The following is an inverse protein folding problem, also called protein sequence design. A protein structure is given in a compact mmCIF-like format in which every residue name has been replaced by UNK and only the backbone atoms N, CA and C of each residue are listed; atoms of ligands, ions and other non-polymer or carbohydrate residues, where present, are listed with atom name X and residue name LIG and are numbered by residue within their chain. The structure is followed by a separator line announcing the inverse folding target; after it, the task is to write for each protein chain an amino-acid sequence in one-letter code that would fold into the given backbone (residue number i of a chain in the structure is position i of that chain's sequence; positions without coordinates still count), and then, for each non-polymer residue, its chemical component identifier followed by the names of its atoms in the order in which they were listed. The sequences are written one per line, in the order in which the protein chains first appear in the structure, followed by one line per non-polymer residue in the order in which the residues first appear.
data_IF_082171267409
#
_entry.id   IF_082171267409
#
_cell.length_a   1.000
_cell.length_b   1.000
_cell.length_c   1.000
_cell.angle_alpha   90.00
_cell.angle_beta   90.00
_cell.angle_gamma   90.00
#
_symmetry.space_group_name_H-M   'P 1'
#
loop_
_entity.id
_entity.type
_entity.pdbx_description
1 polymer ?
#
# COMPACT_ATOMS: atom_id res chain seq x y z
N UNK A 1 -19.58 7.66 -2.71
CA UNK A 1 -18.76 7.67 -4.20
C UNK A 1 -17.36 7.41 -3.21
N UNK A 2 -16.54 6.34 -3.49
CA UNK A 2 -14.69 6.89 -2.88
C UNK A 2 -14.40 7.14 -4.14
N UNK A 3 -13.96 8.23 -4.10
CA UNK A 3 -13.09 9.19 -5.49
C UNK A 3 -11.99 8.05 -5.33
N UNK A 4 -10.78 8.28 -6.93
CA UNK A 4 -9.75 7.52 -6.13
C UNK A 4 -8.20 8.96 -6.23
N UNK A 5 -7.60 9.05 -4.74
CA UNK A 5 -6.75 10.02 -4.46
C UNK A 5 -5.54 9.43 -5.02
N UNK A 6 -4.97 10.83 -5.46
CA UNK A 6 -3.29 10.50 -6.17
C UNK A 6 -2.67 10.93 -4.74
N UNK A 7 -1.83 9.77 -4.27
CA UNK A 7 -0.93 9.69 -3.63
C UNK A 7 0.77 10.79 -3.62
N UNK A 8 0.87 11.87 -3.25
CA UNK A 8 1.64 12.90 -3.50
C UNK A 8 2.85 12.23 -3.35
N UNK A 9 4.19 12.44 -4.55
CA UNK A 9 5.48 11.62 -4.22
C UNK A 9 5.42 10.42 -4.07
N UNK A 10 4.03 9.45 -4.66
CA UNK A 10 4.16 8.03 -4.23
C UNK A 10 4.57 7.98 -5.98
N UNK A 11 4.97 7.16 -6.52
CA UNK A 11 5.28 6.47 -7.88
C UNK A 11 5.55 5.10 -7.85
N UNK A 12 4.74 4.37 -8.72
CA UNK A 12 5.70 3.28 -9.09
C UNK A 12 6.39 2.37 -10.02
N UNK A 13 7.47 1.63 -9.99
CA UNK A 13 7.96 1.41 -11.25
C UNK A 13 6.96 0.07 -12.09
N UNK A 14 6.35 0.33 -13.36
CA UNK A 14 5.53 -1.29 -14.12
C UNK A 14 6.72 -1.57 -15.01
N UNK A 15 6.40 -3.00 -15.59
CA UNK A 15 6.95 -3.49 -16.28
C UNK A 15 6.15 -4.21 -17.66
N UNK A 16 6.34 -3.64 -18.27
CA UNK A 16 5.47 -4.56 -19.55
C UNK A 16 6.78 -5.29 -20.49
N UNK A 17 6.75 -6.47 -21.07
CA UNK A 17 7.33 -7.17 -21.62
C UNK A 17 9.23 -6.49 -21.78
N UNK A 18 9.32 -6.80 -20.53
CA UNK A 18 10.57 -5.85 -20.26
C UNK A 18 10.54 -4.55 -20.30
N UNK A 19 9.79 -3.79 -20.69
CA UNK A 19 9.86 -2.11 -20.90
C UNK A 19 9.71 -1.50 -19.60
N UNK A 20 10.40 -1.00 -18.58
CA UNK A 20 10.16 -0.23 -17.56
C UNK A 20 9.48 1.22 -18.09
N UNK A 21 8.30 1.57 -16.72
CA UNK A 21 7.90 2.68 -16.52
C UNK A 21 7.73 3.43 -15.56
N UNK A 22 7.88 4.54 -15.15
CA UNK A 22 7.23 4.84 -14.17
C UNK A 22 6.29 5.57 -14.16
N UNK A 23 5.15 5.71 -13.17
CA UNK A 23 3.51 5.86 -13.48
C UNK A 23 2.73 6.38 -11.91
N UNK A 24 2.47 7.59 -12.06
CA UNK A 24 1.75 7.94 -10.60
C UNK A 24 0.86 6.76 -9.69
N UNK A 25 1.57 7.01 -8.85
CA UNK A 25 -0.09 6.03 -7.34
C UNK A 25 -0.79 6.86 -7.25
N UNK A 26 -1.91 6.07 -6.49
CA UNK A 26 -3.26 6.33 -6.63
C UNK A 26 -3.81 5.65 -5.32
N UNK A 27 -4.75 5.79 -4.77
CA UNK A 27 -5.48 4.99 -3.23
C UNK A 27 -7.27 5.05 -4.16
N UNK A 28 -7.59 4.09 -3.15
CA UNK A 28 -8.98 3.99 -3.25
C UNK A 28 -9.27 3.03 -2.14
N UNK A 29 -10.28 3.41 -1.35
CA UNK A 29 -10.59 2.94 -0.19
C UNK A 29 -9.73 2.70 0.83
N UNK A 30 -8.65 1.36 0.58
CA UNK A 30 -7.83 1.04 1.21
C UNK A 30 -6.29 -0.08 0.41
N UNK A 31 -6.94 0.18 -1.07
CA UNK A 31 -6.24 -0.43 -2.58
C UNK A 31 -5.40 0.44 -2.90
N UNK A 32 -4.37 0.35 -3.36
CA UNK A 32 -3.24 1.39 -4.59
C UNK A 32 -3.63 0.82 -5.86
N UNK A 33 -3.52 1.74 -6.58
CA UNK A 33 -4.05 1.87 -7.94
C UNK A 33 -2.61 2.86 -8.73
N UNK A 34 -2.41 2.34 -10.09
CA UNK A 34 -1.67 2.95 -10.81
C UNK A 34 -2.26 3.94 -12.04
N UNK A 35 -2.17 4.86 -12.50
CA UNK A 35 -2.41 5.03 -13.85
C UNK A 35 -1.79 4.88 -15.15
N UNK A 36 -2.55 4.70 -15.90
CA UNK A 36 -2.49 4.41 -17.38
C UNK A 36 -2.78 4.96 -18.46
N UNK A 37 -2.75 4.71 -19.48
CA UNK A 37 -3.20 5.34 -20.54
C UNK A 37 -4.85 5.16 -20.31
N UNK A 38 -5.01 3.94 -20.51
CA UNK A 38 -6.40 3.02 -20.51
C UNK A 38 -7.11 3.59 -19.33
N UNK A 39 -6.87 4.24 -17.89
CA UNK A 39 -7.45 4.03 -16.88
C UNK A 39 -6.71 4.00 -15.71
N UNK A 40 -7.69 3.27 -14.64
CA UNK A 40 -6.59 2.81 -13.46
C UNK A 40 -6.52 1.39 -13.54
N UNK A 41 -5.33 0.78 -13.03
CA UNK A 41 -5.29 -0.77 -12.43
C UNK A 41 -4.69 -0.69 -10.90
N UNK A 42 -5.37 -1.62 -10.38
CA UNK A 42 -4.98 -2.01 -9.20
C UNK A 42 -3.77 -2.69 -8.81
N UNK A 43 -3.00 -2.53 -8.23
CA UNK A 43 -1.81 -3.34 -7.48
C UNK A 43 -2.01 -4.47 -7.12
N UNK A 44 -1.79 -5.84 -7.57
CA UNK A 44 -2.22 -7.10 -6.76
C UNK A 44 -0.90 -7.77 -6.25
N UNK A 45 -0.86 -8.42 -5.46
CA UNK A 45 0.03 -9.46 -4.78
C UNK A 45 0.88 -9.92 -6.03
N UNK A 46 2.18 -10.14 -5.44
CA UNK A 46 3.41 -11.19 -6.59
C UNK A 46 3.26 -10.13 -7.86
N UNK A 47 3.28 -9.11 -7.76
CA UNK A 47 3.87 -7.91 -8.54
C UNK A 47 2.85 -8.03 -9.42
N UNK A 48 1.56 -8.37 -10.09
CA UNK A 48 0.62 -8.17 -10.74
C UNK A 48 -0.08 -6.98 -10.33
N UNK A 49 -0.79 -6.84 -11.86
CA UNK A 49 -1.67 -5.72 -11.38
C UNK A 49 -3.36 -6.10 -12.48
N UNK A 50 -4.87 -5.60 -12.51
CA UNK A 50 -5.42 -6.03 -13.29
C UNK A 50 -5.40 -5.63 -14.22
N UNK A 51 -4.41 -5.11 -15.16
CA UNK A 51 -4.07 -4.87 -16.47
C UNK A 51 -3.50 -5.80 -16.91
N UNK A 52 -4.28 -6.34 -17.99
CA UNK A 52 -2.74 -7.41 -18.88
C UNK A 52 -1.64 -7.02 -19.19
N UNK A 53 -0.43 -7.98 -18.74
CA UNK A 53 0.68 -8.20 -19.25
C UNK A 53 1.25 -6.81 -18.58
N UNK A 54 0.51 -6.07 -17.80
CA UNK A 54 1.52 -4.86 -16.74
C UNK A 54 1.84 -6.15 -15.42
N UNK A 55 3.16 -5.98 -15.00
CA UNK A 55 3.56 -6.32 -13.55
C UNK A 55 4.21 -4.93 -13.07
N UNK A 56 4.06 -4.58 -12.01
CA UNK A 56 5.18 -3.52 -10.73
C UNK A 56 5.92 -4.18 -10.21
N UNK A 57 6.84 -3.75 -9.67
CA UNK A 57 8.51 -3.68 -9.09
C UNK A 57 8.63 -3.25 -7.94
N UNK A 58 8.19 -1.73 -8.14
CA UNK A 58 8.63 -0.99 -6.85
C UNK A 58 8.01 0.16 -6.23
N UNK A 59 7.08 0.56 -5.10
CA UNK A 59 6.70 1.54 -4.58
C UNK A 59 7.60 2.68 -3.94
N UNK A 60 7.66 3.71 -4.30
CA UNK A 60 8.41 4.91 -3.66
C UNK A 60 7.98 5.64 -3.30
N UNK A 61 8.19 6.66 -2.29
CA UNK A 61 7.46 7.78 -1.89
C UNK A 61 6.36 7.59 -0.99
N UNK A 62 5.86 6.23 -0.43
CA UNK A 62 5.02 5.64 0.22
C UNK A 62 5.13 4.78 1.41
N UNK A 63 5.49 4.68 2.66
CA UNK A 63 5.18 2.96 3.42
C UNK A 63 4.08 2.34 2.90
N UNK A 64 4.70 1.09 2.56
CA UNK A 64 3.18 0.08 2.34
C UNK A 64 3.49 -1.28 2.66
N UNK A 65 2.41 -1.73 3.22
CA UNK A 65 2.20 -3.52 3.32
C UNK A 65 1.66 -4.02 2.46
N UNK A 66 3.03 -4.88 1.95
CA UNK A 66 2.43 -5.93 1.09
C UNK A 66 1.28 -6.86 1.67
N UNK A 67 0.39 -7.19 1.07
CA UNK A 67 -0.71 -8.19 1.45
C UNK A 67 -0.89 -9.26 0.32
N UNK A 68 -1.60 -10.96 0.41
CA UNK A 68 -1.99 -11.41 -0.20
C UNK A 68 -3.14 -10.82 -1.48
N UNK A 69 -3.45 -9.75 -1.29
CA UNK A 69 -3.88 -9.05 -2.04
C UNK A 69 -3.74 -7.66 -2.54
N UNK A 70 -2.60 -7.59 -2.39
CA UNK A 70 -2.17 -6.36 -2.90
C UNK A 70 -1.47 -5.19 -2.14
N UNK A 71 -0.93 -4.58 -2.43
CA UNK A 71 -0.13 -3.52 -1.35
C UNK A 71 -1.05 -2.87 -1.28
N UNK A 72 -0.83 -2.38 0.07
CA UNK A 72 -2.25 -1.05 0.73
C UNK A 72 -1.10 -0.40 1.31
N UNK A 73 -1.44 1.33 1.36
CA UNK A 73 -0.93 1.92 2.06
C UNK A 73 -0.73 2.17 3.40
N UNK A 74 -0.28 2.07 4.09
CA UNK A 74 0.60 2.38 5.93
C UNK A 74 0.23 3.56 5.92
N UNK A 75 -1.61 3.47 6.26
CA UNK A 75 -1.52 5.00 7.09
C UNK A 75 -0.92 5.50 8.10
N UNK A 76 0.12 6.51 8.20
CA UNK A 76 0.88 6.82 9.38
C UNK A 76 -0.29 7.23 10.84
N UNK A 77 0.26 6.05 11.93
CA UNK A 77 -0.29 5.98 12.94
C UNK A 77 -1.11 7.84 13.20
N UNK A 78 -2.40 7.39 13.61
CA UNK A 78 -2.96 8.36 14.22
C UNK A 78 -2.37 9.26 15.34
N UNK A 79 -2.00 9.90 15.48
CA UNK A 79 -1.69 10.55 17.15
C UNK A 79 -2.12 10.07 18.15
N UNK A 80 -3.17 9.63 17.94
CA UNK A 80 -4.43 8.61 19.26
C UNK A 80 -3.15 7.58 19.37
N UNK A 81 -2.90 7.10 18.37
CA UNK A 81 -2.45 5.57 18.35
C UNK A 81 -0.58 5.84 18.70
N UNK A 82 0.11 6.59 18.65
CA UNK A 82 1.60 7.32 19.03
C UNK A 82 1.19 7.23 20.61
N UNK A 83 0.58 7.82 20.90
CA UNK A 83 0.08 7.96 22.32
C UNK A 83 -0.63 6.93 23.01
N UNK A 84 -0.67 5.74 22.19
CA UNK A 84 -1.34 4.37 22.97
C UNK A 84 -0.10 3.48 23.29
N UNK A 85 1.09 3.57 22.09
CA UNK A 85 2.30 3.05 22.36
C UNK A 85 3.32 3.54 22.84
N UNK A 86 3.51 4.94 23.47
CA UNK A 86 4.15 5.97 24.16
C UNK A 86 3.80 5.14 25.70
N UNK A 87 2.30 4.91 25.91
CA UNK A 87 1.97 4.88 27.09
C UNK A 87 1.97 3.58 27.27
N UNK A 88 3.10 3.22 27.64
CA UNK A 88 3.62 1.59 27.72
C UNK A 88 2.67 0.74 28.99
N UNK A 89 1.49 0.31 28.85
CA UNK A 89 0.27 -0.72 29.53
C UNK A 89 1.41 -1.36 29.51
N UNK A 90 2.51 -2.03 30.13
CA UNK A 90 2.74 -3.55 30.02
C UNK A 90 1.36 -4.31 30.71
N UNK A 91 1.10 -4.86 29.72
CA UNK A 91 -0.26 -5.72 30.13
C UNK A 91 0.68 -7.02 30.57
N UNK A 92 0.67 -7.10 32.67
CA UNK A 92 1.61 -7.70 32.93
C UNK A 92 0.39 -9.55 32.79
N UNK A 93 0.67 -10.16 32.10
CA UNK A 93 0.41 -11.30 31.86
C UNK A 93 0.62 -12.12 33.42
N UNK A 94 -0.76 -12.06 34.08
CA UNK A 94 -1.18 -12.83 35.13
C UNK A 94 -0.83 -13.92 35.17
N UNK A 95 0.64 -14.60 35.13
CA UNK A 95 0.89 -16.23 35.20
C UNK A 95 0.57 -16.51 36.55
N UNK A 96 -0.55 -17.03 36.96
CA UNK A 96 -1.61 -17.90 37.30
C UNK A 96 -0.37 -19.40 37.31
N UNK A 97 0.22 -19.70 38.42
CA UNK A 97 0.77 -21.28 38.13
C UNK A 97 1.26 -21.35 40.10
N UNK A 98 -0.12 -22.33 40.39
CA UNK A 98 0.41 -23.34 41.28
C UNK A 98 0.68 -22.82 42.45
#
# INVERSE_FOLDING_TARGET
MTMFSRIEGGQVLLTKRGIYTEADLYKRDNELFVSLKAGFARLLGNNHTTADGIKWKTIEGVPFIDTPFGPRELEPPSEEDKAAMASGKRVRAKLRAI
#
